data_IF_038891823225
#
_entry.id   IF_038891823225
#
_cell.length_a   1.000
_cell.length_b   1.000
_cell.length_c   1.000
_cell.angle_alpha   90.00
_cell.angle_beta   90.00
_cell.angle_gamma   90.00
#
_symmetry.space_group_name_H-M   'P 1'
#
loop_
_entity.id
_entity.type
_entity.pdbx_description
1 polymer ?
#
# COMPACT_ATOMS: atom_id res chain seq x y z
N UNK A 1 -31.81 3.77 6.66
CA UNK A 1 -32.53 2.84 7.04
C UNK A 1 -33.67 2.56 7.99
N UNK A 2 -34.74 1.65 7.95
CA UNK A 2 -35.94 1.29 8.95
C UNK A 2 -34.84 0.77 10.16
N UNK A 3 -35.56 0.75 11.49
CA UNK A 3 -34.92 0.86 12.38
C UNK A 3 -34.71 -1.14 12.83
N UNK A 4 -35.73 -1.58 11.98
CA UNK A 4 -35.44 -3.35 11.73
C UNK A 4 -34.44 -3.64 10.79
N UNK A 5 -33.98 -2.53 9.83
CA UNK A 5 -33.37 -3.00 8.39
C UNK A 5 -31.73 -2.97 9.30
N UNK A 6 -31.63 -2.04 10.35
CA UNK A 6 -30.28 -2.15 11.33
C UNK A 6 -30.12 -3.22 12.13
N UNK A 7 -31.40 -3.29 12.47
CA UNK A 7 -31.32 -5.09 13.44
C UNK A 7 -30.38 -6.10 12.62
N UNK A 8 -31.42 -6.23 11.51
CA UNK A 8 -31.19 -6.82 10.50
C UNK A 8 -30.14 -6.78 9.43
N UNK A 9 -29.32 -5.96 9.42
CA UNK A 9 -28.32 -5.58 8.64
C UNK A 9 -27.31 -6.86 8.64
N UNK A 10 -26.70 -7.41 9.11
CA UNK A 10 -25.86 -8.68 8.78
C UNK A 10 -26.42 -9.60 7.86
N UNK A 11 -28.03 -9.64 8.01
CA UNK A 11 -28.56 -10.65 7.62
C UNK A 11 -29.22 -9.98 5.76
N UNK A 12 -28.59 -9.04 5.91
CA UNK A 12 -29.60 -8.17 4.62
C UNK A 12 -28.47 -8.33 3.67
N UNK A 13 -27.15 -8.21 4.62
CA UNK A 13 -26.13 -7.79 3.78
C UNK A 13 -26.09 -8.39 2.23
N UNK A 14 -25.94 -9.89 1.79
CA UNK A 14 -25.72 -10.65 0.54
C UNK A 14 -26.96 -9.94 -0.34
N UNK A 15 -28.21 -9.25 -0.39
CA UNK A 15 -29.51 -9.24 -0.83
C UNK A 15 -30.06 -7.64 -0.83
N UNK A 16 -28.78 -6.69 -0.73
CA UNK A 16 -28.24 -5.82 -0.62
C UNK A 16 -26.81 -5.10 -1.10
N UNK A 17 -26.81 -5.50 -2.39
CA UNK A 17 -25.64 -5.18 -3.20
C UNK A 17 -25.46 -3.44 -3.21
N UNK A 18 -26.87 -3.30 -3.65
CA UNK A 18 -26.72 -1.77 -4.22
C UNK A 18 -26.23 -0.70 -2.95
N UNK A 19 -26.44 -1.20 -1.57
CA UNK A 19 -25.88 -0.48 -0.40
C UNK A 19 -24.21 -0.96 0.01
N UNK A 20 -23.65 -2.26 -0.80
CA UNK A 20 -22.29 -2.60 -0.07
C UNK A 20 -21.68 -2.86 -1.50
N UNK A 21 -21.61 -2.59 -2.54
CA UNK A 21 -21.02 -2.33 -4.16
C UNK A 21 -19.72 -1.47 -3.45
N UNK A 22 -20.30 -0.28 -3.31
CA UNK A 22 -18.80 1.24 -3.08
C UNK A 22 -17.87 0.42 -2.27
N UNK A 23 -18.00 -0.57 -1.22
CA UNK A 23 -16.73 -1.05 -0.29
C UNK A 23 -16.13 -2.66 -0.55
N UNK A 24 -17.14 -3.38 -1.25
CA UNK A 24 -16.46 -4.85 -1.47
C UNK A 24 -16.73 -5.34 -2.67
N UNK A 25 -15.21 -6.70 -2.21
CA UNK A 25 -15.08 -6.99 -2.98
C UNK A 25 -16.10 -8.65 -2.67
N UNK A 26 -15.62 -9.60 -2.57
CA UNK A 26 -15.97 -11.00 -2.44
C UNK A 26 -16.53 -11.27 -1.25
N UNK A 27 -16.46 -10.32 -0.53
CA UNK A 27 -16.70 -10.62 1.01
C UNK A 27 -17.54 -10.69 1.90
N UNK A 28 -18.84 -10.67 0.63
CA UNK A 28 -20.13 -10.54 1.01
C UNK A 28 -20.88 -12.07 1.37
N UNK A 29 -21.45 -11.61 2.42
CA UNK A 29 -22.14 -12.94 3.38
C UNK A 29 -21.37 -13.62 4.42
N UNK A 30 -19.79 -13.19 4.82
CA UNK A 30 -19.20 -13.53 5.80
C UNK A 30 -19.94 -13.35 7.16
N UNK A 31 -20.36 -11.90 7.37
CA UNK A 31 -20.94 -11.26 8.67
C UNK A 31 -22.25 -12.17 8.80
N UNK A 32 -22.75 -12.35 7.96
CA UNK A 32 -24.52 -13.17 7.93
C UNK A 32 -23.91 -14.52 7.94
N UNK A 33 -22.95 -15.26 7.81
CA UNK A 33 -22.92 -16.55 7.83
C UNK A 33 -22.05 -16.93 9.44
N UNK A 34 -21.63 -15.53 9.98
CA UNK A 34 -20.95 -15.33 11.46
C UNK A 34 -22.03 -15.10 12.40
N UNK A 35 -22.84 -14.59 12.12
CA UNK A 35 -24.20 -13.99 12.49
C UNK A 35 -25.11 -15.28 12.91
N UNK A 36 -25.94 -16.04 11.52
CA UNK A 36 -26.58 -17.08 11.60
C UNK A 36 -25.80 -18.22 12.37
N UNK A 37 -24.62 -18.62 12.21
CA UNK A 37 -23.67 -19.45 13.18
C UNK A 37 -23.58 -19.00 14.67
N UNK A 38 -23.42 -18.00 15.04
CA UNK A 38 -23.53 -17.54 16.18
C UNK A 38 -25.11 -17.81 16.76
N UNK A 39 -25.91 -16.94 16.60
CA UNK A 39 -27.33 -17.67 16.64
C UNK A 39 -27.58 -19.28 16.47
N UNK A 40 -27.08 -20.04 15.92
CA UNK A 40 -27.70 -21.32 15.84
C UNK A 40 -26.87 -21.68 17.85
N UNK A 41 -25.07 -21.17 17.51
CA UNK A 41 -24.28 -21.49 18.69
C UNK A 41 -25.24 -21.10 20.33
N UNK A 42 -25.89 -19.73 20.35
CA UNK A 42 -27.08 -19.39 21.16
C UNK A 42 -27.71 -20.44 21.84
N UNK A 43 -29.09 -20.81 20.66
CA UNK A 43 -29.59 -21.30 21.12
C UNK A 43 -29.86 -22.94 20.95
N UNK A 44 -28.82 -23.36 20.66
CA UNK A 44 -28.11 -25.10 20.56
C UNK A 44 -27.82 -25.48 22.08
N UNK A 45 -28.42 -26.09 22.72
CA UNK A 45 -28.28 -26.24 24.28
C UNK A 45 -27.16 -27.17 24.19
N UNK A 46 -26.60 -28.42 23.10
CA UNK A 46 -25.82 -29.27 23.55
C UNK A 46 -24.13 -28.70 22.95
N UNK A 47 -24.03 -27.08 22.42
CA UNK A 47 -23.13 -26.62 22.72
C UNK A 47 -22.57 -26.09 23.78
N UNK A 48 -21.16 -25.90 23.55
CA UNK A 48 -20.49 -25.50 24.72
C UNK A 48 -20.75 -24.35 25.67
N UNK A 49 -20.55 -24.22 26.81
CA UNK A 49 -21.27 -22.63 27.69
C UNK A 49 -20.24 -21.87 26.84
N UNK A 50 -18.70 -21.62 26.64
CA UNK A 50 -17.46 -20.76 26.46
C UNK A 50 -18.47 -20.57 24.69
N UNK A 51 -18.48 -21.67 23.71
CA UNK A 51 -19.03 -21.28 22.05
C UNK A 51 -20.95 -20.65 22.60
N UNK A 52 -21.40 -20.64 23.27
CA UNK A 52 -22.69 -20.28 23.22
C UNK A 52 -22.26 -18.54 23.78
N UNK A 53 -21.33 -18.31 25.03
CA UNK A 53 -21.10 -17.26 24.84
C UNK A 53 -20.62 -16.47 24.24
N UNK A 54 -19.62 -17.07 23.34
CA UNK A 54 -18.99 -16.42 21.98
C UNK A 54 -20.14 -16.42 21.34
N UNK A 55 -21.11 -16.61 21.04
CA UNK A 55 -22.44 -16.93 20.18
C UNK A 55 -22.96 -15.14 20.69
N UNK A 56 -23.21 -15.41 22.17
CA UNK A 56 -23.76 -14.25 22.15
C UNK A 56 -23.38 -12.80 22.28
N UNK A 57 -22.02 -12.67 22.48
CA UNK A 57 -20.93 -11.68 22.37
C UNK A 57 -20.80 -11.43 20.71
N UNK A 58 -20.72 -12.69 19.73
CA UNK A 58 -20.88 -11.98 18.71
C UNK A 58 -22.28 -11.67 18.04
N UNK A 59 -23.38 -11.52 18.54
CA UNK A 59 -24.74 -11.62 17.91
C UNK A 59 -24.83 -10.12 18.28
N UNK A 60 -24.42 -9.99 19.79
CA UNK A 60 -24.48 -8.34 20.11
C UNK A 60 -23.47 -7.41 19.60
N UNK A 61 -22.26 -7.65 19.30
CA UNK A 61 -21.72 -7.33 18.81
C UNK A 61 -21.96 -6.23 16.92
N UNK A 62 -22.10 -7.62 16.12
CA UNK A 62 -22.78 -7.58 15.51
C UNK A 62 -23.98 -6.92 14.96
N UNK A 63 -25.16 -6.82 16.25
CA UNK A 63 -25.85 -5.41 16.25
C UNK A 63 -25.65 -4.57 16.99
N UNK A 64 -24.73 -4.21 17.55
CA UNK A 64 -23.85 -3.03 17.91
C UNK A 64 -23.30 -2.60 16.71
N UNK A 65 -22.42 -3.30 16.40
CA UNK A 65 -21.82 -2.87 14.99
C UNK A 65 -22.32 -2.44 13.72
N UNK A 66 -24.08 -2.46 13.85
CA UNK A 66 -25.04 -2.46 12.33
C UNK A 66 -25.53 -0.76 12.98
N UNK A 67 -25.80 -1.10 14.25
CA UNK A 67 -26.06 0.54 14.98
C UNK A 67 -25.52 1.32 14.94
N UNK A 68 -24.03 1.11 14.86
CA UNK A 68 -23.34 2.41 14.84
C UNK A 68 -22.47 2.83 13.32
N UNK A 69 -22.25 1.96 12.46
CA UNK A 69 -21.89 2.01 11.34
C UNK A 69 -22.53 1.45 10.28
N UNK A 70 -22.08 -0.47 10.39
CA UNK A 70 -22.72 -1.04 9.17
C UNK A 70 -21.42 -1.25 8.41
N UNK A 71 -20.53 -0.56 8.30
CA UNK A 71 -18.95 -0.46 7.65
C UNK A 71 -18.61 -1.79 7.76
N UNK A 72 -17.96 -2.23 6.41
CA UNK A 72 -17.52 -3.93 6.60
C UNK A 72 -16.22 -3.61 7.21
N UNK A 73 -15.45 -3.29 7.00
CA UNK A 73 -14.12 -2.15 7.56
C UNK A 73 -13.99 -2.69 8.99
N UNK A 74 -14.93 -2.27 9.47
CA UNK A 74 -15.43 -2.62 11.55
C UNK A 74 -15.74 -3.94 11.55
N UNK A 75 -16.38 -4.63 10.90
CA UNK A 75 -16.95 -5.92 11.43
C UNK A 75 -15.75 -7.32 11.10
N UNK A 76 -14.38 -6.87 11.37
CA UNK A 76 -13.90 -7.83 10.95
C UNK A 76 -13.64 -8.93 12.52
N UNK A 77 -14.08 -8.50 13.66
CA UNK A 77 -14.43 -8.90 14.66
C UNK A 77 -15.36 -10.51 14.36
N UNK A 78 -16.07 -9.69 13.80
CA UNK A 78 -17.47 -10.32 13.66
C UNK A 78 -17.23 -11.49 13.28
N UNK A 79 -16.60 -11.50 11.70
CA UNK A 79 -16.27 -12.26 10.70
C UNK A 79 -14.91 -13.92 11.57
N UNK A 80 -13.68 -12.74 12.43
CA UNK A 80 -13.25 -13.36 13.11
C UNK A 80 -13.97 -15.05 14.31
N UNK A 81 -14.46 -14.25 14.83
CA UNK A 81 -15.42 -15.25 15.90
C UNK A 81 -16.53 -16.15 15.40
N UNK A 82 -17.19 -15.42 14.39
CA UNK A 82 -17.83 -16.23 13.46
C UNK A 82 -17.33 -17.00 12.71
N UNK A 83 -16.36 -17.05 11.98
CA UNK A 83 -15.79 -17.93 11.73
C UNK A 83 -15.34 -19.51 12.37
N UNK A 84 -14.82 -18.79 13.67
CA UNK A 84 -14.06 -19.75 14.94
C UNK A 84 -15.65 -20.66 15.41
N UNK A 85 -16.79 -19.78 15.70
CA UNK A 85 -18.29 -20.78 16.13
C UNK A 85 -18.65 -21.55 14.79
N UNK A 86 -18.40 -21.04 13.59
CA UNK A 86 -18.55 -22.09 12.45
C UNK A 86 -18.21 -23.11 12.53
N UNK A 87 -17.15 -23.23 12.51
CA UNK A 87 -16.02 -24.71 12.79
C UNK A 87 -15.91 -25.57 13.25
N UNK A 88 -16.58 -24.86 14.60
CA UNK A 88 -16.95 -25.92 16.85
C UNK A 88 -18.28 -26.07 15.95
N UNK A 89 -19.00 -25.39 15.17
CA UNK A 89 -20.79 -26.31 14.81
C UNK A 89 -20.57 -27.58 13.96
N UNK A 90 -19.43 -27.12 12.34
CA UNK A 90 -19.19 -28.75 12.02
C UNK A 90 -18.68 -29.64 12.93
N UNK A 91 -17.76 -29.31 13.79
CA UNK A 91 -16.94 -30.15 14.45
C UNK A 91 -18.00 -31.14 15.26
N UNK A 92 -18.74 -30.27 15.90
CA UNK A 92 -19.94 -30.51 17.21
C UNK A 92 -20.55 -31.81 16.16
N UNK A 93 -21.07 -31.03 14.76
CA UNK A 93 -22.20 -32.20 13.94
C UNK A 93 -21.82 -32.99 13.67
N UNK A 94 -20.28 -33.29 12.97
CA UNK A 94 -19.51 -34.15 12.48
C UNK A 94 -19.61 -35.15 14.04
N UNK A 95 -19.30 -34.82 15.13
CA UNK A 95 -19.44 -36.07 16.42
C UNK A 95 -20.55 -36.28 16.90
N UNK A 96 -21.63 -35.44 16.55
CA UNK A 96 -23.11 -36.13 16.53
C UNK A 96 -23.65 -37.36 15.48
N UNK A 97 -22.83 -36.98 14.27
CA UNK A 97 -22.77 -38.01 13.37
C UNK A 97 -22.32 -39.30 13.61
N UNK A 98 -21.07 -39.48 14.33
CA UNK A 98 -20.43 -40.42 14.29
C UNK A 98 -21.44 -41.32 15.87
N UNK A 99 -21.77 -40.17 16.59
CA UNK A 99 -22.03 -40.73 17.94
C UNK A 99 -24.03 -40.84 17.86
N UNK A 100 -24.33 -40.81 16.53
CA UNK A 100 -26.14 -41.22 15.83
C UNK A 100 -26.07 -42.58 15.92
N UNK A 101 -27.07 -43.23 16.73
CA UNK A 101 -27.68 -44.77 16.10
C UNK A 101 -28.51 -44.64 15.38
N UNK A 102 -29.52 -43.72 15.17
CA UNK A 102 -30.52 -43.40 14.22
C UNK A 102 -30.44 -43.29 12.95
N UNK A 103 -30.57 -43.94 11.76
CA UNK A 103 -29.98 -43.03 10.56
C UNK A 103 -30.59 -41.82 10.01
N UNK A 104 -31.94 -41.34 10.59
CA UNK A 104 -32.09 -40.07 9.68
C UNK A 104 -31.75 -38.66 10.75
N UNK A 105 -30.76 -39.59 12.10
CA UNK A 105 -29.99 -37.87 12.62
C UNK A 105 -28.80 -38.08 12.22
N UNK A 106 -28.20 -39.09 11.89
CA UNK A 106 -26.86 -39.17 11.08
C UNK A 106 -26.99 -38.29 10.11
N UNK A 107 -28.07 -39.11 9.38
CA UNK A 107 -27.98 -38.27 8.07
C UNK A 107 -28.20 -36.38 8.10
N UNK A 108 -29.29 -35.95 8.90
CA UNK A 108 -29.30 -34.59 9.22
C UNK A 108 -28.28 -34.30 9.40
N UNK A 109 -27.23 -33.88 10.45
CA UNK A 109 -26.33 -33.69 10.81
C UNK A 109 -24.82 -33.67 9.91
N UNK A 110 -24.92 -35.19 9.58
CA UNK A 110 -23.70 -34.93 7.93
C UNK A 110 -24.40 -34.13 7.13
N UNK A 111 -25.42 -34.05 6.60
CA UNK A 111 -25.85 -32.93 5.99
C UNK A 111 -25.90 -31.27 6.12
N UNK A 112 -25.69 -31.14 7.57
CA UNK A 112 -25.50 -29.72 7.69
C UNK A 112 -24.04 -29.49 7.97
N UNK A 113 -23.46 -30.85 8.89
CA UNK A 113 -21.99 -30.17 8.62
C UNK A 113 -21.54 -30.16 7.03
N UNK A 114 -21.36 -30.85 6.13
CA UNK A 114 -21.51 -30.81 4.78
C UNK A 114 -21.71 -29.37 4.11
N UNK A 115 -23.05 -29.06 4.75
CA UNK A 115 -23.87 -27.61 4.16
C UNK A 115 -22.54 -26.27 4.71
N UNK A 116 -22.51 -26.19 6.09
CA UNK A 116 -21.72 -25.35 6.92
C UNK A 116 -20.33 -25.44 5.82
N UNK A 117 -19.79 -26.20 5.95
CA UNK A 117 -18.33 -26.51 4.98
C UNK A 117 -18.14 -26.25 3.98
N UNK A 118 -19.07 -26.48 2.77
CA UNK A 118 -19.47 -25.94 1.62
C UNK A 118 -19.22 -24.50 1.80
N UNK A 119 -20.39 -23.66 2.55
CA UNK A 119 -19.78 -22.34 2.62
C UNK A 119 -19.04 -22.18 3.02
N UNK A 120 -18.56 -22.30 3.82
CA UNK A 120 -16.43 -21.70 4.15
C UNK A 120 -15.80 -22.14 2.99
N UNK A 121 -15.63 -23.26 2.04
CA UNK A 121 -15.40 -23.24 0.92
C UNK A 121 -15.25 -22.45 0.10
N UNK A 122 -16.23 -22.41 -0.35
CA UNK A 122 -16.74 -21.06 -1.43
C UNK A 122 -16.25 -19.97 -0.65
N UNK A 123 -16.98 -19.48 0.26
CA UNK A 123 -16.59 -18.19 0.84
C UNK A 123 -14.44 -17.91 1.03
N UNK A 124 -14.02 -18.73 1.08
CA UNK A 124 -12.55 -18.47 1.09
C UNK A 124 -12.01 -18.90 -0.32
N UNK A 125 -12.69 -19.86 -1.23
CA UNK A 125 -12.24 -19.47 -2.90
C UNK A 125 -12.31 -18.47 -3.34
N UNK A 126 -13.58 -17.56 -2.89
CA UNK A 126 -14.45 -16.33 -3.54
C UNK A 126 -13.47 -15.80 -2.95
N UNK A 127 -12.57 -15.34 -1.79
CA UNK A 127 -11.81 -14.61 -1.49
C UNK A 127 -10.47 -14.84 -2.10
N UNK A 128 -9.72 -15.84 -2.28
CA UNK A 128 -8.80 -16.30 -2.84
C UNK A 128 -8.77 -15.79 -4.46
N UNK A 129 -9.91 -15.94 -4.85
CA UNK A 129 -9.77 -15.65 -6.72
C UNK A 129 -9.57 -14.22 -6.34
N UNK A 130 -10.47 -13.44 -6.07
CA UNK A 130 -10.57 -11.73 -5.34
C UNK A 130 -9.23 -10.85 -5.14
N UNK A 131 -8.37 -11.98 -4.38
CA UNK A 131 -6.90 -11.34 -3.84
C UNK A 131 -6.45 -11.91 -5.31
N UNK A 132 -6.47 -12.88 -6.10
CA UNK A 132 -5.48 -13.22 -7.07
C UNK A 132 -5.47 -11.71 -8.02
N UNK A 133 -6.99 -11.80 -8.01
CA UNK A 133 -7.08 -10.78 -9.63
C UNK A 133 -7.19 -9.38 -9.06
N UNK A 134 -7.51 -8.66 -8.17
CA UNK A 134 -7.81 -7.34 -8.05
C UNK A 134 -6.56 -6.80 -6.48
N UNK A 135 -5.88 -7.73 -6.14
CA UNK A 135 -4.69 -6.97 -5.37
C UNK A 135 -4.51 -5.75 -5.40
N UNK A 136 -4.37 -4.87 -4.31
CA UNK A 136 -4.55 -3.75 -4.52
C UNK A 136 -3.32 -3.13 -3.80
N UNK A 137 -2.68 -3.88 -2.76
CA UNK A 137 -1.66 -3.44 -2.15
C UNK A 137 -0.30 -3.25 -2.80
N UNK A 138 -0.24 -3.85 -3.77
CA UNK A 138 1.43 -4.24 -4.48
C UNK A 138 2.42 -4.94 -4.00
N UNK A 139 1.29 -5.36 -3.05
CA UNK A 139 2.54 -6.46 -2.06
C UNK A 139 2.59 -7.82 -2.60
N UNK A 140 3.76 -8.61 -2.10
CA UNK A 140 3.78 -10.35 -2.54
C UNK A 140 2.74 -10.74 -1.97
N UNK A 141 2.02 -12.06 -2.87
CA UNK A 141 0.90 -12.56 -2.64
C UNK A 141 1.49 -14.01 -3.09
N UNK A 142 0.82 -14.84 -2.69
CA UNK A 142 1.21 -16.11 -2.89
C UNK A 142 0.57 -16.85 -4.29
N UNK A 143 -0.14 -15.73 -4.64
CA UNK A 143 -0.31 -16.35 -6.16
C UNK A 143 0.55 -15.54 -7.06
N UNK A 144 0.93 -14.29 -6.92
CA UNK A 144 2.04 -13.93 -8.00
C UNK A 144 3.75 -13.33 -7.54
N UNK A 145 3.99 -13.58 -6.16
CA UNK A 145 5.22 -13.50 -5.40
C UNK A 145 5.25 -14.59 -4.50
N UNK A 146 5.16 -16.31 -5.02
CA UNK A 146 5.01 -17.16 -3.10
C UNK A 146 6.49 -17.18 -2.75
N UNK A 147 7.65 -17.28 -3.42
CA UNK A 147 8.71 -16.83 -2.77
C UNK A 147 9.03 -16.02 -1.53
N UNK A 148 8.36 -14.45 -1.94
CA UNK A 148 8.61 -12.91 -1.55
C UNK A 148 7.50 -13.08 -0.34
N UNK A 149 6.27 -13.83 -0.89
CA UNK A 149 5.50 -13.98 0.38
C UNK A 149 5.57 -14.63 1.58
N UNK A 150 6.21 -16.19 1.30
CA UNK A 150 6.95 -17.09 2.24
C UNK A 150 8.09 -16.35 2.87
N UNK A 151 9.15 -15.87 2.37
CA UNK A 151 10.03 -15.04 3.10
C UNK A 151 9.17 -14.22 4.07
N UNK A 152 8.13 -13.04 3.63
CA UNK A 152 7.62 -12.35 4.88
C UNK A 152 6.66 -12.95 5.68
N UNK A 153 6.02 -13.63 5.16
CA UNK A 153 5.36 -14.65 6.13
C UNK A 153 5.69 -15.29 7.31
N UNK A 154 7.30 -15.18 7.22
CA UNK A 154 8.42 -15.46 8.61
C UNK A 154 7.93 -14.64 9.64
N UNK A 155 7.85 -13.45 9.13
CA UNK A 155 7.56 -12.69 9.83
C UNK A 155 6.07 -12.02 10.83
N UNK A 156 5.18 -12.94 10.23
CA UNK A 156 3.90 -12.64 10.76
C UNK A 156 3.82 -13.00 12.09
N UNK A 157 2.79 -12.06 12.73
CA UNK A 157 2.83 -12.17 14.53
C UNK A 157 4.13 -11.31 14.79
N UNK A 158 5.37 -11.44 14.44
CA UNK A 158 6.54 -10.63 14.88
C UNK A 158 7.04 -9.62 14.04
N UNK A 159 6.05 -8.80 13.23
CA UNK A 159 5.88 -7.85 12.82
C UNK A 159 5.92 -6.19 13.38
N UNK A 160 6.33 -6.01 15.23
CA UNK A 160 5.82 -5.32 15.66
C UNK A 160 6.82 -3.57 15.48
N UNK A 161 7.86 -4.28 14.54
CA UNK A 161 8.62 -3.05 14.66
C UNK A 161 9.27 -2.99 13.14
N UNK A 162 8.50 -1.95 12.20
CA UNK A 162 9.02 -1.88 11.39
C UNK A 162 10.55 -1.04 10.95
N UNK A 163 10.89 -0.79 11.95
CA UNK A 163 12.13 0.06 12.03
C UNK A 163 13.53 -1.08 12.58
N UNK A 164 13.01 -2.25 12.62
CA UNK A 164 14.10 -3.72 12.52
C UNK A 164 14.73 -4.07 11.23
N UNK A 165 14.03 -3.40 10.34
CA UNK A 165 14.32 -3.66 8.53
C UNK A 165 14.94 -2.08 8.04
N UNK A 166 14.77 -1.07 9.00
CA UNK A 166 15.84 -0.19 8.33
C UNK A 166 17.57 -0.37 8.47
N UNK A 167 18.10 0.23 7.50
CA UNK A 167 19.54 0.25 7.31
C UNK A 167 20.15 1.02 8.28
N UNK A 168 21.35 0.48 8.70
CA UNK A 168 22.04 1.76 9.84
C UNK A 168 21.89 3.08 9.12
N UNK A 169 21.72 3.22 7.90
CA UNK A 169 21.56 5.02 7.50
C UNK A 169 20.14 5.57 7.37
N UNK A 170 19.50 4.44 6.94
CA UNK A 170 18.07 4.74 7.18
C UNK A 170 17.86 5.15 8.51
N UNK A 171 18.38 4.60 9.58
CA UNK A 171 17.85 4.23 10.82
C UNK A 171 18.56 6.21 11.47
N UNK A 172 19.53 6.66 11.17
CA UNK A 172 20.28 7.61 11.55
C UNK A 172 19.52 8.32 10.56
N UNK A 173 19.27 8.85 10.05
CA UNK A 173 18.41 9.74 8.83
C UNK A 173 17.12 9.94 9.55
N UNK A 174 16.68 9.06 10.19
CA UNK A 174 15.35 8.95 11.13
C UNK A 174 15.16 9.35 12.39
N UNK A 175 16.65 9.31 12.91
CA UNK A 175 16.60 9.49 14.32
C UNK A 175 16.36 10.86 14.57
N UNK A 176 17.42 11.48 13.40
CA UNK A 176 17.74 12.80 13.34
C UNK A 176 16.11 13.81 13.48
N UNK A 177 14.98 13.30 13.09
CA UNK A 177 13.89 13.84 12.90
C UNK A 177 13.30 13.76 14.47
N UNK A 178 13.16 15.34 14.75
CA UNK A 178 12.94 15.58 15.94
C UNK A 178 11.36 16.17 16.24
N UNK A 179 10.50 16.07 15.33
CA UNK A 179 9.17 15.91 15.24
C UNK A 179 8.42 15.58 13.40
N UNK A 180 7.50 14.43 13.19
CA UNK A 180 7.17 14.21 11.81
C UNK A 180 5.87 15.23 11.78
N UNK A 181 5.65 15.74 9.96
CA UNK A 181 5.02 15.73 9.71
C UNK A 181 4.09 15.44 9.08
N UNK A 182 2.52 14.80 9.50
CA UNK A 182 1.68 13.82 8.52
C UNK A 182 1.24 14.89 7.95
N UNK A 183 1.70 14.69 6.78
CA UNK A 183 1.33 15.44 5.40
C UNK A 183 0.17 14.46 4.27
N UNK A 184 -0.04 13.63 4.79
CA UNK A 184 -0.59 12.20 4.08
C UNK A 184 -0.80 11.11 5.07
N UNK A 185 -2.15 10.21 4.46
CA UNK A 185 -3.10 9.51 5.79
C UNK A 185 -1.99 8.05 5.18
N UNK A 186 -1.52 7.37 4.60
CA UNK A 186 -0.76 6.32 4.03
C UNK A 186 0.50 6.13 4.78
N UNK A 187 1.35 7.51 5.17
CA UNK A 187 2.18 7.15 6.17
C UNK A 187 2.50 7.66 7.13
N UNK A 188 1.26 7.93 8.16
CA UNK A 188 0.96 8.17 9.62
C UNK A 188 1.49 7.28 10.31
N UNK A 189 1.18 6.02 9.76
CA UNK A 189 1.59 4.67 11.19
C UNK A 189 3.28 4.11 11.10
N UNK A 190 3.32 4.75 9.49
CA UNK A 190 4.95 4.03 9.01
C UNK A 190 6.39 5.98 9.94
N UNK A 191 5.73 6.97 9.51
CA UNK A 191 6.52 7.30 10.67
C UNK A 191 6.57 7.36 11.93
N UNK A 192 5.85 7.45 12.59
CA UNK A 192 5.88 6.86 14.20
C UNK A 192 6.59 6.05 14.28
N UNK A 193 6.40 5.03 13.50
CA UNK A 193 7.09 2.95 13.59
C UNK A 193 8.75 3.39 13.65
N UNK A 194 9.04 4.11 12.68
CA UNK A 194 10.64 4.63 12.40
C UNK A 194 11.32 5.60 13.55
N UNK A 195 10.50 6.11 14.24
CA UNK A 195 11.11 7.61 15.09
C UNK A 195 10.08 7.43 16.09
N UNK A 196 9.71 6.58 17.54
CA UNK A 196 8.62 6.32 18.16
C UNK A 196 8.88 7.35 19.53
N UNK A 197 9.72 8.18 19.53
CA UNK A 197 9.95 9.36 20.28
C UNK A 197 10.02 10.90 19.74
N UNK A 198 9.84 11.09 18.33
CA UNK A 198 10.12 12.16 17.58
C UNK A 198 8.05 12.30 17.40
N UNK A 199 7.52 13.17 18.15
CA UNK A 199 5.65 14.00 17.95
C UNK A 199 5.51 13.84 16.73
N UNK A 200 4.04 13.48 16.44
CA UNK A 200 3.64 13.88 14.86
C UNK A 200 2.78 14.93 14.89
N UNK A 201 2.64 15.99 13.61
CA UNK A 201 2.01 17.01 14.14
C UNK A 201 1.40 16.57 12.18
N UNK A 202 -0.17 16.40 12.40
CA UNK A 202 -1.36 16.25 11.61
C UNK A 202 -1.78 17.60 11.01
N UNK A 203 -1.15 17.11 9.65
CA UNK A 203 -1.76 18.72 8.62
C UNK A 203 -2.73 18.09 7.25
N UNK A 204 -2.62 16.85 7.20
CA UNK A 204 -3.44 16.65 6.20
C UNK A 204 -5.04 16.50 6.23
N UNK A 205 -5.36 16.55 7.73
CA UNK A 205 -7.07 16.29 7.71
C UNK A 205 -7.47 18.17 8.35
N UNK A 206 -7.86 18.65 7.48
CA UNK A 206 -8.57 20.42 7.28
C UNK A 206 -9.60 20.68 8.30
N UNK A 207 -10.51 19.42 9.21
CA UNK A 207 -10.96 19.35 9.94
C UNK A 207 -10.26 19.92 11.49
N UNK A 208 -9.13 19.12 11.26
CA UNK A 208 -8.27 19.88 12.56
C UNK A 208 -8.29 21.69 12.38
N UNK A 209 -8.47 22.05 11.52
CA UNK A 209 -7.85 23.82 11.42
C UNK A 209 -9.40 24.33 11.22
N UNK A 210 -10.53 23.53 11.23
CA UNK A 210 -12.28 25.03 11.74
C UNK A 210 -12.22 25.13 12.33
N UNK A 211 -11.91 25.30 13.52
CA UNK A 211 -11.91 26.42 14.82
C UNK A 211 -10.55 26.94 15.33
N UNK A 212 -10.52 27.88 15.65
CA UNK A 212 -9.39 28.79 16.06
C UNK A 212 -8.96 28.24 17.42
N UNK A 213 -9.63 27.62 18.39
CA UNK A 213 -8.36 26.58 19.21
C UNK A 213 -7.99 25.62 18.98
N UNK A 214 -7.93 24.90 17.83
CA UNK A 214 -7.52 24.12 17.10
C UNK A 214 -6.38 24.48 16.23
N UNK A 215 -6.80 25.79 15.90
CA UNK A 215 -5.63 26.42 15.13
C UNK A 215 -4.59 26.76 15.95
N UNK A 216 -4.91 27.18 17.59
CA UNK A 216 -4.08 27.84 18.33
C UNK A 216 -3.19 26.47 19.13
N UNK A 217 -3.89 25.17 18.92
CA UNK A 217 -3.41 23.83 19.39
C UNK A 217 -2.41 23.95 18.53
N UNK A 218 -2.49 23.79 16.97
CA UNK A 218 -1.54 23.54 16.07
C UNK A 218 0.05 24.24 16.35
N UNK A 219 -0.30 25.83 16.21
CA UNK A 219 0.96 26.56 16.51
C UNK A 219 1.42 26.44 17.54
N UNK A 220 1.44 26.23 18.98
CA UNK A 220 1.75 25.76 20.25
C UNK A 220 2.67 24.16 20.27
N UNK A 221 2.24 23.42 18.94
CA UNK A 221 2.58 22.15 18.76
C UNK A 221 3.68 22.05 17.94
N UNK A 222 3.70 23.04 16.96
CA UNK A 222 4.69 23.51 16.20
C UNK A 222 5.99 24.93 16.96
N UNK A 223 5.38 25.53 17.41
CA UNK A 223 6.17 26.42 18.35
C UNK A 223 7.48 25.05 20.04
N UNK A 224 6.58 24.04 20.11
CA UNK A 224 7.09 23.20 20.71
C UNK A 224 8.43 22.13 20.21
N UNK A 225 8.38 22.58 18.57
CA UNK A 225 9.30 21.05 17.86
C UNK A 225 10.25 23.11 17.39
N UNK A 226 10.38 23.90 17.66
CA UNK A 226 11.43 24.38 17.27
C UNK A 226 12.60 24.36 17.79
N UNK A 227 13.86 24.96 16.44
CA UNK A 227 15.06 24.21 16.51
C UNK A 227 15.22 22.56 16.12
N UNK A 228 13.93 21.77 16.38
CA UNK A 228 13.90 20.44 15.68
C UNK A 228 14.13 20.43 14.21
N UNK A 229 14.70 19.31 13.38
CA UNK A 229 14.63 18.72 12.46
C UNK A 229 12.97 18.16 12.21
N UNK A 230 12.21 19.05 11.07
CA UNK A 230 11.27 18.86 10.75
C UNK A 230 11.30 17.85 9.62
N UNK A 231 9.92 16.89 9.61
CA UNK A 231 10.36 15.93 8.22
C UNK A 231 9.25 14.82 7.90
N UNK A 232 8.59 15.18 7.00
CA UNK A 232 7.69 14.14 6.35
C UNK A 232 8.10 12.75 5.33
N UNK A 233 7.30 11.44 5.43
CA UNK A 233 7.50 11.09 4.30
C UNK A 233 5.87 11.26 3.95
N UNK A 234 6.10 11.18 2.26
CA UNK A 234 4.69 11.19 1.32
C UNK A 234 5.41 9.68 0.21
N UNK A 235 4.17 9.27 0.45
CA UNK A 235 4.21 8.19 -1.51
C UNK A 235 3.78 9.17 -2.35
N UNK A 236 4.75 8.44 -3.76
CA UNK A 236 5.03 9.06 -4.74
C UNK A 236 3.55 9.92 -5.88
N UNK A 237 2.87 8.96 -5.28
CA UNK A 237 1.21 8.82 -5.97
C UNK A 237 0.96 10.17 -4.98
N UNK A 238 0.68 10.47 -3.81
CA UNK A 238 0.18 11.75 -3.34
C UNK A 238 1.19 12.79 -2.88
N UNK A 239 1.87 12.94 -3.78
CA UNK A 239 2.76 14.15 -3.76
C UNK A 239 2.04 15.07 -3.94
N UNK A 240 1.66 15.63 -4.46
CA UNK A 240 0.84 16.53 -4.73
C UNK A 240 -0.55 17.35 -3.57
N UNK A 241 -1.00 16.43 -3.02
CA UNK A 241 -2.04 16.26 -1.72
C UNK A 241 -0.98 16.84 -0.61
N UNK A 242 -0.13 15.95 -0.30
CA UNK A 242 1.25 16.37 0.87
C UNK A 242 1.57 17.40 0.58
N UNK A 243 1.85 18.15 -0.44
CA UNK A 243 2.40 18.86 -0.95
C UNK A 243 1.56 20.63 -0.65
N UNK A 244 0.42 20.02 -1.20
CA UNK A 244 -0.84 21.48 -1.14
C UNK A 244 -1.17 21.26 0.60
N UNK A 245 -1.22 20.30 1.34
CA UNK A 245 -1.83 20.42 2.86
C UNK A 245 -0.39 20.92 3.18
N UNK A 246 0.84 20.82 2.99
CA UNK A 246 1.81 21.38 3.60
C UNK A 246 1.38 22.77 3.54
N UNK A 247 1.82 23.18 2.31
CA UNK A 247 1.39 24.98 1.93
C UNK A 247 0.27 25.40 2.44
N UNK A 248 -1.24 24.58 2.91
CA UNK A 248 -2.45 25.03 3.74
C UNK A 248 -2.17 25.23 5.22
N UNK A 249 -1.30 24.24 5.70
CA UNK A 249 -0.54 24.90 7.11
C UNK A 249 0.86 26.01 7.42
N UNK A 250 1.04 26.56 6.17
CA UNK A 250 2.03 27.76 6.12
C UNK A 250 3.47 26.80 6.53
N UNK A 251 3.39 25.57 6.08
CA UNK A 251 4.90 25.03 6.20
C UNK A 251 5.53 24.84 4.79
N UNK A 252 6.95 25.14 4.86
CA UNK A 252 7.81 24.96 3.51
C UNK A 252 8.13 23.49 3.44
N UNK A 253 8.37 23.40 2.44
CA UNK A 253 9.29 21.75 1.72
C UNK A 253 10.46 22.04 1.28
N UNK A 254 11.41 21.87 1.77
CA UNK A 254 12.58 21.68 1.98
C UNK A 254 13.10 20.58 0.51
N UNK A 255 14.52 19.63 1.08
CA UNK A 255 15.19 18.71 0.25
C UNK A 255 14.17 17.81 0.67
N UNK A 256 14.35 17.00 -0.46
CA UNK A 256 13.46 15.84 -1.09
C UNK A 256 14.67 14.55 -1.74
N UNK A 257 14.29 13.87 -1.05
CA UNK A 257 15.13 12.84 -1.30
C UNK A 257 14.17 11.36 -1.18
N UNK A 258 14.20 10.45 -2.46
CA UNK A 258 13.14 9.33 -2.59
C UNK A 258 14.21 8.44 -1.59
N UNK A 259 13.00 7.87 -1.51
CA UNK A 259 12.97 6.56 0.30
C UNK A 259 12.33 5.41 -0.40
N UNK A 260 12.65 4.23 -0.15
CA UNK A 260 12.61 2.62 -0.02
C UNK A 260 12.05 2.64 1.36
N UNK A 261 10.63 2.11 1.91
CA UNK A 261 10.72 1.96 3.37
C UNK A 261 9.95 0.73 3.26
N UNK A 262 10.63 -0.33 4.26
CA UNK A 262 10.47 -1.56 4.53
C UNK A 262 9.05 -1.88 4.92
N UNK A 263 8.46 -2.77 4.89
CA UNK A 263 6.74 -3.49 5.04
C UNK A 263 7.05 -4.41 6.01
N UNK A 264 7.89 -4.21 7.18
CA UNK A 264 7.71 -5.17 7.88
C UNK A 264 8.75 -6.58 7.02
N UNK A 265 9.64 -6.21 6.77
CA UNK A 265 10.17 -7.15 5.38
C UNK A 265 11.42 -6.65 5.44
N UNK A 266 12.99 -7.48 5.35
CA UNK A 266 13.88 -6.66 4.24
C UNK A 266 13.57 -6.84 3.05
N UNK A 267 13.39 -7.41 2.67
CA UNK A 267 12.91 -7.75 1.25
C UNK A 267 11.81 -6.88 0.48
N UNK A 268 10.23 -6.92 1.34
CA UNK A 268 8.70 -5.56 0.66
C UNK A 268 9.57 -4.57 1.07
N UNK A 269 9.14 -3.88 0.42
CA UNK A 269 9.72 -2.47 0.36
C UNK A 269 8.56 -1.74 -0.13
N UNK A 270 8.09 -0.59 0.32
CA UNK A 270 7.62 0.35 -0.79
C UNK A 270 8.25 1.38 -1.22
N UNK A 271 8.37 0.70 -2.70
CA UNK A 271 9.42 1.49 -3.43
C UNK A 271 9.45 2.73 -4.01
N UNK A 272 8.45 3.68 -4.02
CA UNK A 272 8.33 5.05 -4.45
C UNK A 272 7.35 5.73 -3.16
N UNK A 273 8.57 6.46 -2.31
CA UNK A 273 8.28 7.27 -1.29
C UNK A 273 9.61 8.74 -1.45
N UNK A 274 8.68 9.62 -0.86
CA UNK A 274 9.66 10.57 -0.52
C UNK A 274 9.62 11.47 0.61
N UNK A 275 11.47 11.39 1.34
CA UNK A 275 11.32 11.72 2.73
C UNK A 275 11.85 13.63 2.34
N UNK A 276 10.68 14.06 2.80
CA UNK A 276 11.48 15.20 2.78
C UNK A 276 11.06 16.61 4.04
N UNK A 277 12.11 16.93 4.22
CA UNK A 277 12.46 18.20 5.19
C UNK A 277 11.31 19.38 4.94
N UNK A 278 10.71 19.76 6.09
CA UNK A 278 9.69 20.72 6.31
C UNK A 278 10.84 21.85 7.53
N UNK A 279 10.22 23.37 6.71
CA UNK A 279 10.33 24.37 7.00
C UNK A 279 9.13 25.26 7.92
N UNK A 280 9.42 25.78 8.89
CA UNK A 280 8.52 26.69 9.67
C UNK A 280 7.97 27.66 8.94
N UNK A 281 6.68 28.13 9.25
CA UNK A 281 6.46 29.47 8.66
C UNK A 281 7.31 30.54 8.31
N UNK A 282 7.49 31.29 7.80
CA UNK A 282 8.27 32.13 7.51
C UNK A 282 9.86 31.89 7.79
N UNK A 283 10.21 31.28 7.79
CA UNK A 283 11.91 30.17 7.51
C UNK A 283 12.73 30.79 6.56
N UNK A 284 11.71 30.92 5.20
CA UNK A 284 12.50 31.29 3.81
C UNK A 284 12.82 30.17 3.05
N UNK A 285 12.78 29.04 3.80
CA UNK A 285 13.50 27.93 3.31
C UNK A 285 12.65 26.60 2.07
N UNK A 286 11.32 27.19 2.61
CA UNK A 286 10.11 26.48 1.41
C UNK A 286 10.33 26.63 -0.31
N UNK A 287 10.17 25.37 -0.91
CA UNK A 287 10.08 25.36 -2.45
C UNK A 287 8.90 25.70 -2.86
N UNK A 288 8.40 26.02 -3.81
CA UNK A 288 6.95 25.86 -4.50
C UNK A 288 7.67 24.85 -5.93
N UNK A 289 6.60 23.85 -5.97
CA UNK A 289 6.39 23.00 -6.69
C UNK A 289 5.25 23.07 -7.59
N UNK A 290 5.41 23.24 -9.09
CA UNK A 290 4.65 23.15 -10.21
C UNK A 290 4.25 21.69 -10.89
N UNK A 291 2.92 21.88 -10.83
CA UNK A 291 2.65 20.03 -11.29
C UNK A 291 1.52 20.55 -12.14
N UNK A 292 1.84 20.44 -13.41
CA UNK A 292 1.04 20.64 -14.31
C UNK A 292 1.16 19.42 -15.67
N UNK A 293 0.07 19.21 -16.49
CA UNK A 293 -0.12 18.11 -17.24
C UNK A 293 0.98 18.82 -18.57
N UNK A 294 1.46 17.98 -19.28
CA UNK A 294 1.79 17.77 -20.59
C UNK A 294 0.30 17.72 -21.57
N UNK A 295 0.57 19.31 -22.60
CA UNK A 295 -0.47 19.48 -23.40
C UNK A 295 0.14 18.96 -24.76
N UNK A 296 1.30 18.87 -24.86
CA UNK A 296 2.05 18.55 -26.02
C UNK A 296 2.90 17.88 -25.95
N UNK A 297 3.59 16.86 -27.26
CA UNK A 297 4.53 16.17 -26.78
C UNK A 297 6.06 16.94 -27.01
N UNK A 298 7.14 16.88 -26.08
CA UNK A 298 8.28 18.15 -26.03
C UNK A 298 9.09 17.83 -27.41
N UNK A 299 9.71 18.72 -27.77
CA UNK A 299 10.01 18.60 -29.14
C UNK A 299 11.25 17.91 -28.78
N UNK A 300 11.58 17.71 -30.22
CA UNK A 300 12.89 16.27 -30.06
C UNK A 300 13.70 16.60 -29.54
N UNK A 301 14.50 18.16 -29.44
CA UNK A 301 15.93 18.70 -28.79
C UNK A 301 15.45 18.92 -27.27
N UNK A 302 14.56 19.00 -26.59
CA UNK A 302 13.86 19.10 -25.29
C UNK A 302 13.87 17.29 -24.23
N UNK A 303 14.35 16.64 -25.76
CA UNK A 303 14.04 15.06 -24.71
C UNK A 303 15.82 14.80 -24.34
N UNK A 304 16.19 15.53 -23.68
CA UNK A 304 17.60 15.68 -22.81
C UNK A 304 17.42 15.45 -21.50
N UNK A 305 17.64 14.12 -21.29
CA UNK A 305 18.56 13.78 -19.74
C UNK A 305 19.79 13.37 -19.47
N UNK A 306 20.69 13.94 -18.43
CA UNK A 306 21.25 13.47 -17.35
C UNK A 306 21.24 12.71 -16.63
N UNK A 307 21.81 11.33 -16.56
CA UNK A 307 21.56 10.30 -15.62
C UNK A 307 22.68 10.10 -15.03
N UNK A 308 22.71 9.77 -13.53
CA UNK A 308 23.66 9.45 -12.70
C UNK A 308 23.30 8.32 -11.49
N UNK A 309 23.89 7.54 -11.32
CA UNK A 309 23.24 6.56 -10.02
C UNK A 309 23.56 7.84 -8.59
N UNK A 310 22.42 7.77 -7.94
CA UNK A 310 22.07 8.71 -6.88
C UNK A 310 23.17 7.69 -5.91
N UNK A 311 23.09 6.03 -5.98
CA UNK A 311 23.76 5.43 -4.44
C UNK A 311 24.08 4.34 -5.50
N UNK A 312 24.82 3.59 -4.97
CA UNK A 312 25.19 2.01 -5.59
C UNK A 312 23.79 1.28 -5.86
N UNK A 313 24.03 1.14 -7.15
CA UNK A 313 23.01 -0.08 -7.86
C UNK A 313 23.65 -1.51 -7.41
N UNK A 314 22.37 -2.59 -7.22
CA UNK A 314 23.07 -3.41 -6.87
C UNK A 314 23.69 -4.32 -8.24
N UNK A 315 24.55 -5.08 -8.16
CA UNK A 315 24.97 -5.72 -9.56
C UNK A 315 24.63 -7.28 -9.58
N UNK A 316 24.04 -8.23 -8.40
CA UNK A 316 23.64 -8.92 -8.35
C UNK A 316 21.82 -9.07 -7.38
N UNK A 317 21.02 -9.89 -8.67
CA UNK A 317 19.40 -10.29 -8.41
C UNK A 317 19.50 -11.38 -8.42
N UNK A 318 18.52 -12.00 -7.80
CA UNK A 318 17.98 -13.55 -8.16
C UNK A 318 17.33 -13.61 -9.15
N UNK A 319 16.47 -14.35 -9.59
CA UNK A 319 15.78 -14.77 -10.45
C UNK A 319 14.13 -14.40 -10.23
N UNK A 320 13.90 -13.34 -10.98
CA UNK A 320 12.12 -12.77 -10.35
C UNK A 320 12.53 -12.03 -9.20
N UNK A 321 13.79 -11.50 -8.82
CA UNK A 321 13.51 -10.02 -7.93
C UNK A 321 13.70 -9.20 -8.15
N UNK A 322 12.92 -8.18 -7.13
CA UNK A 322 12.56 -6.88 -7.67
C UNK A 322 13.85 -5.96 -6.69
N UNK A 323 14.64 -5.24 -8.01
CA UNK A 323 15.44 -4.22 -7.15
C UNK A 323 14.80 -2.99 -7.42
N UNK A 324 15.95 -2.17 -6.47
CA UNK A 324 15.14 -0.78 -6.36
C UNK A 324 16.41 0.15 -6.78
N UNK A 325 16.60 0.99 -8.07
CA UNK A 325 17.71 1.32 -8.46
C UNK A 325 17.44 3.10 -8.11
N UNK A 326 18.20 4.06 -7.12
CA UNK A 326 18.47 5.42 -6.96
C UNK A 326 19.08 6.25 -8.45
N UNK A 327 18.16 6.85 -8.94
CA UNK A 327 18.66 7.52 -9.99
C UNK A 327 18.62 9.08 -9.63
N UNK A 328 19.30 9.78 -10.21
CA UNK A 328 19.88 11.24 -10.05
C UNK A 328 19.01 11.32 -11.66
N UNK A 329 18.16 12.51 -11.90
CA UNK A 329 17.32 12.64 -13.48
C UNK A 329 17.90 14.06 -13.32
N UNK A 330 18.47 14.80 -14.19
CA UNK A 330 18.51 15.91 -14.64
C UNK A 330 17.58 16.35 -15.98
N UNK A 331 16.91 17.34 -15.86
CA UNK A 331 16.75 18.00 -17.41
C UNK A 331 17.96 18.83 -17.66
N UNK A 332 18.32 17.67 -18.62
CA UNK A 332 19.55 18.39 -19.59
C UNK A 332 18.41 19.16 -21.20
N UNK A 333 17.28 19.28 -20.93
CA UNK A 333 16.34 20.04 -22.49
C UNK A 333 16.35 21.70 -21.78
N UNK A 334 15.87 22.36 -22.81
CA UNK A 334 15.57 23.67 -22.98
C UNK A 334 14.10 23.88 -22.18
N UNK A 335 13.18 23.06 -22.71
CA UNK A 335 11.89 23.03 -21.70
C UNK A 335 11.43 22.91 -20.16
N UNK A 336 10.81 22.93 -19.98
CA UNK A 336 10.17 22.33 -18.50
C UNK A 336 9.34 20.83 -18.58
N UNK A 337 9.68 20.08 -18.04
CA UNK A 337 9.32 18.43 -18.36
C UNK A 337 8.35 18.69 -16.75
N UNK A 338 6.72 18.62 -17.66
CA UNK A 338 5.57 18.38 -16.61
C UNK A 338 5.52 17.10 -16.19
N UNK A 339 5.14 16.68 -14.48
CA UNK A 339 5.14 15.36 -14.21
C UNK A 339 3.92 14.91 -14.82
N UNK A 340 2.49 15.28 -14.81
CA UNK A 340 1.33 15.05 -15.33
C UNK A 340 1.05 14.86 -16.97
N UNK A 341 0.78 13.13 -17.29
CA UNK A 341 0.10 13.47 -18.36
C UNK A 341 -1.14 14.26 -18.99
N UNK A 342 -1.39 14.64 -19.98
CA UNK A 342 -2.83 15.38 -20.57
C UNK A 342 -3.53 14.56 -20.49
N UNK A 343 -4.47 14.85 -21.39
CA UNK A 343 -5.85 13.73 -21.74
C UNK A 343 -5.52 12.34 -21.67
N UNK A 344 -6.18 11.45 -20.89
CA UNK A 344 -5.87 9.81 -21.42
C UNK A 344 -4.15 9.34 -20.25
N UNK A 345 -3.38 10.47 -19.36
CA UNK A 345 -2.35 10.22 -19.12
C UNK A 345 -1.20 10.34 -20.81
N UNK A 346 -1.71 10.35 -21.47
CA UNK A 346 -0.86 10.95 -22.86
C UNK A 346 0.18 11.77 -22.43
N UNK A 347 1.65 11.88 -23.00
CA UNK A 347 2.63 12.42 -23.09
C UNK A 347 3.75 12.58 -21.50
N UNK A 348 2.97 11.82 -20.66
CA UNK A 348 3.61 11.95 -19.36
C UNK A 348 5.05 11.15 -19.34
N UNK A 349 5.89 12.24 -18.33
CA UNK A 349 7.56 11.55 -18.45
C UNK A 349 7.64 10.55 -17.45
N UNK A 350 7.97 9.58 -17.61
CA UNK A 350 8.45 8.24 -17.18
C UNK A 350 10.11 8.12 -17.09
N UNK A 351 10.83 7.81 -15.72
CA UNK A 351 12.16 6.90 -15.91
C UNK A 351 11.50 5.50 -15.95
N UNK A 352 12.48 4.93 -16.63
CA UNK A 352 12.14 3.34 -16.83
C UNK A 352 13.64 2.40 -17.19
N UNK A 353 13.39 1.60 -18.23
CA UNK A 353 14.26 0.30 -17.79
C UNK A 353 13.99 -0.40 -19.26
N UNK A 354 14.75 -0.87 -19.71
CA UNK A 354 15.05 -2.37 -20.95
C UNK A 354 16.48 -2.96 -20.22
N UNK A 355 15.77 -4.73 -20.19
CA UNK A 355 16.63 -5.59 -19.92
C UNK A 355 17.39 -5.84 -21.36
N UNK A 356 18.90 -6.23 -21.63
CA UNK A 356 19.30 -6.54 -22.69
C UNK A 356 20.37 -7.52 -22.37
N UNK A 357 20.14 -8.28 -23.43
CA UNK A 357 21.34 -9.65 -22.91
C UNK A 357 22.69 -9.03 -22.97
N UNK A 358 24.01 -10.44 -22.33
CA UNK A 358 25.23 -10.30 -21.84
C UNK A 358 26.04 -9.12 -22.94
N UNK A 359 25.34 -9.01 -24.12
CA UNK A 359 26.29 -8.36 -25.08
C UNK A 359 25.85 -6.39 -25.18
N UNK A 360 24.66 -6.63 -24.77
CA UNK A 360 24.35 -5.17 -24.30
C UNK A 360 23.62 -4.91 -25.75
N UNK A 361 23.12 -5.82 -26.65
CA UNK A 361 22.69 -5.20 -27.94
C UNK A 361 21.61 -5.67 -28.09
N UNK A 362 20.83 -7.06 -27.74
CA UNK A 362 19.27 -7.67 -28.11
C UNK A 362 18.79 -6.96 -26.24
N UNK A 363 17.33 -6.42 -26.86
CA UNK A 363 16.12 -6.43 -25.45
C UNK A 363 15.25 -7.73 -25.59
N UNK A 364 15.98 -7.89 -24.08
CA UNK A 364 14.96 -8.96 -23.86
C UNK A 364 13.90 -8.96 -22.92
N UNK A 365 13.64 -7.79 -22.22
CA UNK A 365 12.50 -7.11 -21.54
C UNK A 365 12.75 -6.16 -21.96
N UNK A 366 11.41 -5.30 -22.11
CA UNK A 366 11.27 -4.02 -22.35
C UNK A 366 10.30 -3.12 -21.52
N UNK A 367 10.87 -2.49 -20.45
CA UNK A 367 9.92 -1.66 -20.06
C UNK A 367 8.72 -2.01 -18.71
N UNK A 368 9.52 -2.90 -17.75
CA UNK A 368 9.24 -3.31 -16.83
C UNK A 368 8.74 -2.66 -15.45
N UNK A 369 9.84 -1.22 -15.12
CA UNK A 369 10.09 -0.41 -14.11
C UNK A 369 9.77 0.98 -14.82
N UNK A 370 8.68 1.49 -13.90
CA UNK A 370 8.12 2.92 -14.52
C UNK A 370 8.25 3.73 -12.97
N UNK A 371 8.84 4.58 -12.99
CA UNK A 371 8.78 5.62 -11.88
C UNK A 371 8.91 7.55 -12.56
N UNK A 372 7.31 7.79 -11.82
CA UNK A 372 7.06 9.59 -12.83
C UNK A 372 7.52 10.51 -12.01
N UNK A 373 7.86 11.61 -12.49
CA UNK A 373 7.95 12.67 -11.70
C UNK A 373 7.07 13.22 -10.48
N UNK A 374 7.27 13.73 -9.75
CA UNK A 374 6.77 13.90 -8.52
C UNK A 374 5.90 15.67 -8.30
N UNK A 375 7.10 16.62 -9.45
CA UNK A 375 6.58 17.68 -9.70
C UNK A 375 7.47 18.12 -11.01
N UNK A 376 7.17 19.03 -12.05
CA UNK A 376 7.32 19.64 -12.85
C UNK A 376 9.16 19.55 -12.75
N UNK A 377 10.22 19.35 -13.83
CA UNK A 377 11.34 19.22 -13.44
C UNK A 377 11.93 20.69 -14.76
N UNK A 378 11.94 21.80 -14.39
CA UNK A 378 12.26 23.02 -15.14
C UNK A 378 14.08 22.29 -15.54
N UNK A 379 14.64 23.65 -16.85
CA UNK A 379 15.79 23.08 -16.97
C UNK A 379 16.57 23.39 -16.05
N UNK A 380 17.94 22.08 -16.12
CA UNK A 380 18.83 22.18 -15.04
C UNK A 380 18.77 21.52 -14.43
N UNK A 381 17.09 21.61 -13.29
CA UNK A 381 17.00 20.77 -12.17
C UNK A 381 17.32 19.84 -11.95
N UNK A 382 17.50 19.05 -11.06
CA UNK A 382 17.98 17.83 -10.47
C UNK A 382 16.65 17.23 -9.87
N UNK A 383 16.75 15.91 -9.81
CA UNK A 383 15.78 14.89 -9.00
C UNK A 383 16.01 13.59 -8.93
N UNK A 384 15.82 13.10 -7.63
CA UNK A 384 16.16 11.28 -7.10
C UNK A 384 15.16 11.08 -7.15
N UNK A 385 15.29 9.76 -8.65
CA UNK A 385 14.21 8.89 -8.58
C UNK A 385 14.16 7.46 -8.06
N UNK A 386 13.01 6.51 -7.57
CA UNK A 386 13.23 5.35 -7.39
C UNK A 386 12.49 4.15 -8.71
N UNK A 387 13.44 3.70 -9.59
CA UNK A 387 13.49 3.00 -10.32
C UNK A 387 13.44 1.17 -9.74
N UNK A 388 11.52 0.88 -9.49
CA UNK A 388 12.02 -1.11 -8.94
C UNK A 388 12.12 -1.11 -10.51
N UNK A 389 12.60 -2.13 -10.64
CA UNK A 389 13.63 -2.76 -11.87
C UNK A 389 12.77 -4.63 -10.96
N UNK A 390 12.45 -5.68 -12.14
CA UNK A 390 12.12 -6.95 -12.05
C UNK A 390 12.94 -7.41 -12.54
N UNK A 391 14.30 -8.56 -12.02
CA UNK A 391 15.08 -9.47 -12.79
C UNK A 391 14.70 -10.64 -13.29
N UNK A 392 14.89 -10.22 -14.66
CA UNK A 392 15.03 -11.82 -15.60
C UNK A 392 14.80 -12.90 -14.78
N UNK A 393 13.76 -14.28 -15.24
CA UNK A 393 13.96 -15.44 -14.18
C UNK A 393 14.34 -16.46 -14.68
N UNK A 394 15.81 -16.01 -15.93
CA UNK A 394 16.64 -17.19 -16.46
C UNK A 394 17.76 -16.16 -15.57
N UNK A 395 18.53 -17.71 -15.19
CA UNK A 395 20.05 -17.25 -14.70
C UNK A 395 20.89 -16.89 -15.37
N UNK A 396 21.90 -15.91 -15.65
CA UNK A 396 22.55 -15.27 -16.53
C UNK A 396 23.08 -13.58 -16.04
N UNK A 397 24.44 -13.62 -17.06
CA UNK A 397 24.33 -12.35 -17.14
C UNK A 397 23.86 -10.76 -18.00
N UNK A 398 23.45 -10.12 -17.67
CA UNK A 398 22.68 -8.50 -18.25
C UNK A 398 22.78 -7.31 -18.32
N UNK A 399 22.54 -6.74 -18.76
CA UNK A 399 22.68 -5.37 -19.01
C UNK A 399 21.47 -4.43 -19.05
N UNK A 400 21.57 -4.02 -17.61
CA UNK A 400 20.36 -3.19 -17.37
C UNK A 400 20.49 -2.03 -17.64
N UNK A 401 19.47 -1.50 -18.95
CA UNK A 401 19.67 0.28 -19.52
C UNK A 401 18.58 0.86 -19.07
N UNK A 402 18.81 2.29 -18.76
CA UNK A 402 17.73 3.53 -17.64
C UNK A 402 17.81 4.21 -18.91
N UNK A 403 16.67 4.58 -18.84
CA UNK A 403 16.09 5.63 -19.83
C UNK A 403 15.49 6.24 -19.17
N UNK A 404 14.47 7.76 -20.12
CA UNK A 404 13.53 9.08 -20.06
C UNK A 404 12.40 7.89 -20.98
N UNK A 405 11.63 8.62 -20.46
CA UNK A 405 10.45 7.81 -21.80
C UNK A 405 9.62 9.03 -21.60
N UNK A 406 8.65 9.95 -22.81
CA UNK A 406 7.64 10.27 -22.71
C UNK A 406 6.79 9.42 -23.68
N UNK A 407 5.17 9.00 -22.60
CA UNK A 407 4.85 8.53 -23.12
C UNK A 407 3.68 8.59 -24.42
N UNK A 408 3.61 7.30 -25.05
CA UNK A 408 3.11 7.44 -26.26
C UNK A 408 4.03 8.08 -27.63
N UNK A 409 5.38 8.83 -27.26
CA UNK A 409 6.00 9.35 -27.97
C UNK A 409 7.40 8.78 -28.16
N UNK A 410 8.21 8.27 -27.44
CA UNK A 410 9.77 8.33 -27.36
C UNK A 410 10.53 7.78 -26.20
N UNK A 411 11.19 6.79 -25.98
CA UNK A 411 12.48 6.80 -25.61
C UNK A 411 13.66 8.08 -25.26
N UNK A 412 14.15 8.75 -24.50
CA UNK A 412 15.03 10.16 -25.23
C UNK A 412 16.13 9.26 -25.63
N UNK A 413 16.43 8.45 -25.35
CA UNK A 413 17.95 7.64 -25.98
C UNK A 413 17.85 7.03 -27.45
N UNK A 414 16.69 7.41 -27.73
CA UNK A 414 16.29 6.84 -29.15
C UNK A 414 16.29 8.40 -29.67
N UNK A 415 16.16 9.37 -28.92
CA UNK A 415 16.43 10.85 -30.09
C UNK A 415 17.60 11.36 -29.53
N UNK A 416 18.52 10.32 -29.08
CA UNK A 416 20.36 10.83 -28.79
C UNK A 416 20.63 11.55 -27.63
N UNK A 417 19.98 11.24 -26.26
CA UNK A 417 20.04 11.45 -25.10
C UNK A 417 20.76 10.10 -24.73
N UNK A 418 21.72 10.40 -23.69
CA UNK A 418 22.68 9.59 -23.24
C UNK A 418 21.38 8.72 -21.91
N UNK A 419 21.81 7.22 -21.65
CA UNK A 419 21.59 6.13 -21.24
C UNK A 419 22.35 5.71 -19.67
N UNK A 420 21.53 5.49 -19.01
CA UNK A 420 22.70 5.07 -18.03
C UNK A 420 22.34 3.19 -17.90
N UNK A 421 23.95 2.66 -18.27
CA UNK A 421 24.09 0.95 -18.01
C UNK A 421 24.15 0.79 -17.10
N UNK A 422 23.82 -0.65 -16.48
CA UNK A 422 24.57 -1.49 -15.61
C UNK A 422 24.53 -2.91 -15.64
N UNK A 423 25.70 -3.18 -16.19
CA UNK A 423 25.84 -4.87 -15.59
C UNK A 423 26.30 -5.67 -14.39
N UNK A 424 24.91 -6.46 -14.72
CA UNK A 424 24.45 -7.09 -13.46
C UNK A 424 24.17 -8.53 -13.47
N UNK A 425 24.94 -10.04 -12.78
CA UNK A 425 24.15 -11.10 -12.70
C UNK A 425 22.84 -11.29 -12.05
N UNK A 426 22.31 -12.16 -12.64
CA UNK A 426 20.73 -13.16 -11.82
C UNK A 426 21.55 -14.31 -11.56
N UNK A 427 21.01 -13.98 -10.45
CA UNK A 427 21.47 -16.19 -9.98
C UNK A 427 20.26 -16.87 -9.62
N UNK A 428 20.13 -18.29 -9.80
CA UNK A 428 18.90 -18.68 -9.09
C UNK A 428 17.97 -18.56 -7.96
#
# INVERSE_FOLDING_TARGET
LKAWEVLLWPLLQPFRVERTAADLGPHWGRVSVAFVSALVAVVWRVADRRVRALGFVTLLGAVLWSAASGMLRYAMFVELMGGAITIYLIATLYRRAKNTAQPSGRMLAQSAAVLLSAVLVVQSAAACVYAYRFEWGSRPTVFRMPANHLHDARHLLFDRSARAYLSPEERARFDEVGAWVESGPMTSGVQVLFNEAAPQLCVYMPEFFATEESRQRFARSLEASEGKRLATVCMADEFKSCTEHLRRAGLGVGKISAVSLPFYSDRSRFATSYFMEIFPPGSGGGRDFDITAANAPLAVGDLRAALTWARTPPVRLRAGEQGVLYVLVKNAGRAVWPSLGGAGQNFRLFLGNHWLDAGGVRVLVNDDGRSSLPYDLVPGEEIELLLTVTAPRAAGEYVLEVDMLQEGMSWFGLKGSDTLRLRLRVEE
#
